data_IF_864985263007
#
_entry.id   IF_864985263007
#
_cell.length_a   1.000
_cell.length_b   1.000
_cell.length_c   1.000
_cell.angle_alpha   90.00
_cell.angle_beta   90.00
_cell.angle_gamma   90.00
#
_symmetry.space_group_name_H-M   'P 1'
#
loop_
_entity.id
_entity.type
_entity.pdbx_description
1 polymer ?
#
# COMPACT_ATOMS: atom_id res chain seq x y z
N UNK A 1 12.19 13.38 -14.05
CA UNK A 1 11.73 12.25 -12.65
C UNK A 1 12.38 13.62 -12.06
N UNK A 2 12.39 13.49 -10.35
CA UNK A 2 12.91 14.10 -9.95
C UNK A 2 13.41 12.96 -8.88
N UNK A 3 14.98 12.94 -8.25
CA UNK A 3 15.23 11.80 -7.29
C UNK A 3 15.71 12.91 -5.64
N UNK A 4 15.93 11.56 -4.95
CA UNK A 4 16.10 12.21 -3.68
C UNK A 4 17.62 11.31 -3.04
N UNK A 5 18.22 11.96 -2.64
CA UNK A 5 19.68 11.40 -1.67
C UNK A 5 19.51 10.43 -1.06
N UNK A 6 19.33 9.19 -0.60
CA UNK A 6 19.48 8.08 0.38
C UNK A 6 21.18 8.67 1.24
N UNK A 7 20.85 9.43 1.94
CA UNK A 7 22.20 9.88 2.95
C UNK A 7 22.58 8.32 3.97
N UNK A 8 22.67 7.28 3.78
CA UNK A 8 23.14 6.53 4.11
C UNK A 8 24.68 5.70 3.44
N UNK A 9 24.08 6.22 2.03
CA UNK A 9 24.81 5.44 0.60
C UNK A 9 24.45 6.11 -0.47
N UNK A 10 24.43 7.40 -0.51
CA UNK A 10 24.24 8.45 -1.98
C UNK A 10 23.75 7.58 -2.30
N UNK A 11 22.97 6.94 -2.62
CA UNK A 11 21.98 6.69 -3.62
C UNK A 11 21.25 7.55 -4.32
N UNK A 12 20.88 7.89 -5.57
CA UNK A 12 19.72 8.97 -5.84
C UNK A 12 18.66 7.86 -6.47
N UNK A 13 16.97 8.58 -5.61
CA UNK A 13 16.28 7.29 -5.51
C UNK A 13 15.08 8.68 -6.19
N UNK A 14 14.67 7.70 -7.33
CA UNK A 14 13.35 8.38 -7.66
C UNK A 14 12.46 8.93 -6.96
N UNK A 15 11.96 9.84 -7.14
CA UNK A 15 10.41 10.15 -5.86
C UNK A 15 9.62 9.59 -5.99
N UNK A 16 9.37 9.08 -7.50
CA UNK A 16 8.04 8.25 -7.51
C UNK A 16 8.99 6.65 -7.58
N UNK A 17 8.32 5.78 -6.66
CA UNK A 17 8.91 4.27 -6.53
C UNK A 17 7.52 3.45 -7.63
N UNK A 18 7.73 2.58 -8.29
CA UNK A 18 7.02 1.68 -8.75
C UNK A 18 6.50 0.51 -7.58
N UNK A 19 5.29 0.51 -7.51
CA UNK A 19 4.71 -0.30 -6.14
C UNK A 19 3.96 -1.79 -6.97
N UNK A 20 5.20 -3.14 -6.91
CA UNK A 20 4.33 -4.40 -7.59
C UNK A 20 3.69 -5.03 -7.37
N UNK A 21 3.42 -4.52 -5.94
CA UNK A 21 2.17 -5.57 -5.19
C UNK A 21 0.71 -6.00 -5.71
N UNK A 22 0.38 -5.86 -7.01
CA UNK A 22 -0.81 -5.45 -7.61
C UNK A 22 -0.82 -4.82 -9.36
N UNK A 23 0.30 -6.01 -9.75
CA UNK A 23 0.30 -5.79 -11.33
C UNK A 23 -1.47 -6.41 -11.86
N UNK A 24 -1.66 -5.48 -13.26
CA UNK A 24 -2.97 -5.94 -13.87
C UNK A 24 -2.94 -7.81 -14.45
N UNK A 25 -3.94 -7.97 -14.62
CA UNK A 25 -4.36 -9.45 -15.42
C UNK A 25 -3.27 -9.43 -16.60
N UNK A 26 -3.09 -8.83 -17.07
CA UNK A 26 -2.11 -8.76 -18.22
C UNK A 26 -0.43 -8.70 -18.07
N UNK A 27 0.36 -10.05 -18.01
CA UNK A 27 1.50 -9.67 -17.81
C UNK A 27 2.46 -8.69 -18.84
N UNK A 28 1.76 -8.65 -20.10
CA UNK A 28 2.26 -7.82 -21.25
C UNK A 28 1.67 -6.61 -20.70
N UNK A 29 1.05 -5.94 -20.53
CA UNK A 29 0.55 -4.14 -20.02
C UNK A 29 1.37 -3.68 -18.68
N UNK A 30 2.02 -5.00 -18.06
CA UNK A 30 2.45 -4.74 -16.73
C UNK A 30 4.25 -4.62 -17.09
N UNK A 31 4.60 -5.69 -18.18
CA UNK A 31 6.09 -5.65 -18.67
C UNK A 31 6.03 -3.77 -19.32
N UNK A 32 5.29 -3.66 -20.42
CA UNK A 32 4.90 -2.47 -20.90
C UNK A 32 5.19 -1.45 -19.75
N UNK A 33 4.78 -1.23 -18.95
CA UNK A 33 4.51 -0.26 -17.84
C UNK A 33 5.82 -0.50 -16.75
N UNK A 34 6.15 -1.72 -16.48
CA UNK A 34 7.86 -1.14 -15.91
C UNK A 34 9.03 -0.84 -17.05
N UNK A 35 9.07 -1.49 -18.21
CA UNK A 35 10.14 -0.42 -19.54
C UNK A 35 9.55 0.96 -19.24
N UNK A 36 8.13 1.36 -19.33
CA UNK A 36 7.98 2.67 -19.44
C UNK A 36 8.30 3.56 -18.46
N UNK A 37 8.09 2.84 -16.92
CA UNK A 37 8.43 3.24 -16.18
C UNK A 37 10.01 3.78 -15.90
N UNK A 38 10.91 2.61 -16.25
CA UNK A 38 12.47 2.46 -16.34
C UNK A 38 12.93 3.72 -17.24
N UNK A 39 12.16 3.45 -18.40
CA UNK A 39 12.78 4.93 -19.36
C UNK A 39 12.47 6.19 -19.01
N UNK A 40 11.87 6.07 -18.05
CA UNK A 40 11.05 8.04 -17.59
C UNK A 40 11.58 8.23 -16.16
N UNK A 41 12.57 7.20 -16.26
CA UNK A 41 13.71 7.54 -14.85
C UNK A 41 13.24 7.10 -13.37
N UNK A 42 12.13 6.19 -13.20
CA UNK A 42 12.26 5.61 -12.48
C UNK A 42 12.84 4.34 -12.37
N UNK A 43 13.18 4.50 -10.57
CA UNK A 43 14.28 3.66 -10.10
C UNK A 43 14.16 2.29 -8.84
N UNK A 44 13.04 2.36 -8.33
CA UNK A 44 12.88 2.58 -7.05
C UNK A 44 11.77 1.11 -7.52
N UNK A 45 12.00 -0.19 -7.30
CA UNK A 45 10.88 -0.98 -7.51
C UNK A 45 10.47 -1.96 -6.32
N UNK A 46 9.77 -1.57 -5.95
CA UNK A 46 8.94 -2.83 -4.75
C UNK A 46 8.40 -3.87 -4.36
N UNK A 47 8.55 -4.97 -4.22
CA UNK A 47 7.74 -5.89 -4.62
C UNK A 47 7.87 -6.85 -2.81
N UNK A 48 7.36 -8.11 -3.17
CA UNK A 48 7.91 -9.04 -1.41
C UNK A 48 7.35 -10.26 -1.99
N UNK A 49 7.79 -11.21 -1.02
CA UNK A 49 8.30 -12.55 -1.00
C UNK A 49 6.52 -13.43 -1.16
N UNK A 50 5.48 -12.30 -0.12
CA UNK A 50 4.31 -13.02 -0.45
C UNK A 50 2.83 -12.31 -1.51
N UNK A 51 3.74 -11.70 -2.07
CA UNK A 51 3.06 -10.51 -3.64
C UNK A 51 2.80 -11.63 -4.06
N UNK A 52 1.48 -12.10 -4.85
CA UNK A 52 1.21 -13.39 -6.15
C UNK A 52 2.03 -12.49 -6.82
N UNK A 53 2.58 -13.73 -7.40
CA UNK A 53 3.98 -13.37 -8.91
C UNK A 53 4.64 -12.19 -8.95
N UNK A 54 4.55 -11.28 -8.16
CA UNK A 54 4.99 -10.35 -8.27
C UNK A 54 6.63 -10.43 -9.03
N UNK A 55 7.08 -11.05 -7.79
CA UNK A 55 8.75 -11.29 -7.91
C UNK A 55 9.19 -11.72 -9.06
N UNK A 56 8.13 -12.61 -9.58
CA UNK A 56 8.56 -13.35 -10.86
C UNK A 56 8.66 -12.44 -12.56
N UNK A 57 7.54 -11.71 -12.46
CA UNK A 57 7.34 -11.13 -13.37
C UNK A 57 8.37 -9.88 -13.79
N UNK A 58 8.36 -9.58 -12.19
CA UNK A 58 9.40 -8.11 -12.07
C UNK A 58 10.97 -8.88 -12.55
N UNK A 59 11.24 -10.24 -12.51
CA UNK A 59 12.68 -10.50 -12.71
C UNK A 59 13.16 -10.66 -14.02
N UNK A 60 11.54 -11.31 -14.44
CA UNK A 60 11.82 -11.89 -15.86
C UNK A 60 11.91 -10.03 -16.91
N UNK A 61 11.30 -9.13 -16.33
CA UNK A 61 11.19 -8.04 -16.92
C UNK A 61 12.86 -7.35 -16.58
N UNK A 62 13.59 -7.61 -15.97
CA UNK A 62 14.34 -6.95 -15.65
C UNK A 62 16.08 -7.40 -16.28
N UNK A 63 15.34 -9.06 -16.66
CA UNK A 63 16.75 -9.74 -17.04
C UNK A 63 16.80 -9.25 -18.55
N UNK A 64 15.49 -8.73 -19.21
CA UNK A 64 15.82 -7.81 -20.26
C UNK A 64 16.87 -7.24 -20.82
N UNK A 65 18.01 -7.16 -20.01
CA UNK A 65 19.02 -6.00 -19.91
C UNK A 65 18.65 -4.29 -18.80
N UNK A 66 17.37 -4.40 -18.19
CA UNK A 66 17.17 -3.61 -17.01
C UNK A 66 17.41 -3.99 -15.73
N UNK A 67 17.98 -4.59 -14.88
CA UNK A 67 18.47 -4.75 -13.72
C UNK A 67 19.51 -4.19 -12.97
N UNK A 68 20.32 -3.27 -13.85
CA UNK A 68 21.42 -2.47 -13.27
C UNK A 68 20.99 -1.47 -13.51
N UNK A 69 19.39 -1.00 -14.44
CA UNK A 69 19.35 0.69 -13.95
C UNK A 69 17.97 0.58 -12.62
N UNK A 70 17.93 -0.23 -12.10
CA UNK A 70 16.76 -0.27 -11.12
C UNK A 70 17.54 -0.56 -9.64
N UNK A 71 16.96 -0.23 -8.55
CA UNK A 71 16.96 -0.80 -7.07
C UNK A 71 15.86 -1.77 -6.71
N UNK A 72 16.28 -2.81 -6.50
CA UNK A 72 15.04 -3.97 -6.37
C UNK A 72 14.72 -3.77 -4.59
N UNK A 73 13.62 -3.44 -4.03
CA UNK A 73 13.55 -3.78 -2.57
C UNK A 73 12.09 -4.93 -2.62
N UNK A 74 12.77 -6.55 -1.85
CA UNK A 74 11.96 -7.31 -1.73
C UNK A 74 11.72 -7.02 -0.03
N UNK A 75 11.07 -8.37 0.42
CA UNK A 75 10.83 -8.41 1.81
C UNK A 75 10.34 -9.89 2.55
N UNK A 76 11.18 -10.19 3.51
CA UNK A 76 10.96 -10.80 4.40
C UNK A 76 9.66 -11.42 5.32
N UNK A 77 9.07 -12.51 4.85
CA UNK A 77 7.94 -12.34 6.19
C UNK A 77 8.50 -13.22 7.20
N UNK A 78 8.25 -12.13 8.34
CA UNK A 78 8.89 -13.15 9.53
C UNK A 78 8.34 -13.90 10.11
N UNK A 79 6.36 -13.99 9.84
CA UNK A 79 5.65 -15.30 10.34
C UNK A 79 6.12 -16.39 9.57
N UNK A 80 6.80 -16.56 8.57
CA UNK A 80 7.44 -17.23 7.85
C UNK A 80 8.60 -18.27 8.11
N UNK A 81 9.42 -17.41 8.61
CA UNK A 81 10.51 -17.76 9.40
C UNK A 81 9.98 -18.53 11.39
N UNK A 82 10.42 -19.59 10.90
CA UNK A 82 10.21 -20.47 12.59
C UNK A 82 11.51 -21.17 12.75
N UNK A 83 12.78 -20.91 11.86
CA UNK A 83 14.11 -21.61 12.21
C UNK A 83 15.16 -20.76 11.62
N UNK A 84 16.04 -20.90 12.20
CA UNK A 84 17.36 -20.02 11.36
C UNK A 84 17.72 -20.18 9.62
N UNK A 85 17.50 -21.72 9.22
CA UNK A 85 17.27 -22.07 7.75
C UNK A 85 16.49 -21.43 7.44
N UNK A 86 15.06 -21.00 7.60
CA UNK A 86 14.10 -20.47 7.06
C UNK A 86 14.60 -19.36 6.27
N UNK A 87 15.70 -18.09 7.05
CA UNK A 87 16.15 -17.09 6.33
C UNK A 87 16.77 -17.08 5.00
N UNK A 88 17.66 -18.09 4.51
CA UNK A 88 17.88 -18.84 3.54
C UNK A 88 17.72 -19.14 2.69
N UNK A 89 16.39 -19.82 2.81
CA UNK A 89 15.38 -20.87 1.76
C UNK A 89 14.93 -19.81 1.14
N UNK A 90 13.82 -18.34 2.05
CA UNK A 90 12.97 -17.37 1.97
C UNK A 90 13.69 -16.62 0.89
N UNK A 91 15.05 -16.30 0.74
CA UNK A 91 15.63 -15.10 0.44
C UNK A 91 16.04 -15.69 -0.55
N UNK A 92 16.70 -16.80 -0.76
CA UNK A 92 17.03 -17.34 -2.47
C UNK A 92 16.21 -17.39 -3.01
N UNK A 93 14.87 -17.71 -2.56
CA UNK A 93 13.84 -18.18 -3.19
C UNK A 93 13.46 -16.62 -4.23
N UNK A 94 13.36 -15.84 -3.43
CA UNK A 94 13.36 -14.04 -3.54
C UNK A 94 14.20 -14.00 -4.75
N UNK A 95 15.60 -14.18 -4.83
CA UNK A 95 16.83 -14.34 -5.62
C UNK A 95 16.66 -14.63 -7.10
N UNK A 96 16.01 -16.36 -6.53
CA UNK A 96 15.91 -16.97 -8.00
C UNK A 96 14.45 -16.22 -9.12
N UNK A 97 13.42 -16.16 -7.80
CA UNK A 97 12.14 -15.32 -8.92
C UNK A 97 12.74 -14.12 -9.69
N UNK A 98 13.42 -13.05 -9.24
CA UNK A 98 14.01 -11.70 -9.44
C UNK A 98 14.89 -12.61 -10.53
N UNK A 99 15.48 -13.36 -10.70
CA UNK A 99 16.93 -13.42 -11.53
C UNK A 99 17.92 -12.82 -11.28
N UNK A 100 18.14 -12.36 -10.04
CA UNK A 100 19.64 -11.60 -9.72
C UNK A 100 20.28 -12.76 -8.82
N UNK A 101 21.57 -11.97 -8.39
CA UNK A 101 22.26 -12.23 -7.13
C UNK A 101 22.32 -11.29 -6.04
N UNK A 102 21.58 -10.11 -6.02
CA UNK A 102 21.57 -9.11 -4.92
C UNK A 102 20.24 -8.42 -4.80
N UNK A 103 19.94 -7.95 -3.69
CA UNK A 103 18.81 -7.14 -3.45
C UNK A 103 19.68 -5.64 -3.10
N UNK A 104 19.01 -4.79 -3.60
CA UNK A 104 19.41 -3.32 -3.14
C UNK A 104 18.55 -2.53 -2.05
N UNK A 105 17.76 -3.11 -1.77
CA UNK A 105 16.88 -2.75 -0.18
C UNK A 105 15.89 -3.83 0.02
N UNK A 106 16.43 -4.24 1.42
CA UNK A 106 15.79 -5.87 2.07
C UNK A 106 14.83 -5.32 2.95
N UNK A 107 14.02 -5.61 3.21
CA UNK A 107 12.99 -5.25 4.62
C UNK A 107 12.59 -6.65 5.01
N UNK A 108 12.41 -5.92 6.36
CA UNK A 108 11.45 -7.31 7.46
C UNK A 108 10.14 -6.47 7.23
N UNK A 109 9.26 -7.68 6.66
CA UNK A 109 8.18 -7.17 6.16
C UNK A 109 7.03 -7.47 7.42
N UNK A 110 6.34 -5.83 7.46
CA UNK A 110 5.41 -5.96 8.27
C UNK A 110 5.48 -5.74 10.19
N UNK A 111 6.05 -5.39 10.28
CA UNK A 111 7.01 -5.53 11.54
C UNK A 111 6.07 -4.27 12.39
N UNK A 112 5.15 -4.57 13.17
CA UNK A 112 4.03 -3.65 14.33
C UNK A 112 5.09 -3.05 15.64
N UNK A 113 5.65 -4.10 16.52
CA UNK A 113 6.74 -4.11 17.80
C UNK A 113 7.44 -4.46 17.78
N UNK A 114 8.59 -4.40 18.98
CA UNK A 114 9.68 -4.95 18.70
C UNK A 114 9.89 -6.35 19.35
N UNK A 115 9.28 -7.15 19.32
CA UNK A 115 8.54 -8.42 19.68
C UNK A 115 9.03 -8.91 18.79
N UNK A 116 8.21 -9.20 17.43
CA UNK A 116 8.74 -9.33 16.48
C UNK A 116 10.33 -9.38 15.79
N UNK A 117 10.56 -8.56 15.83
CA UNK A 117 12.27 -8.45 15.74
C UNK A 117 13.09 -9.34 17.02
N UNK A 118 12.95 -8.92 18.05
CA UNK A 118 13.37 -9.79 19.21
C UNK A 118 13.62 -11.07 18.83
N UNK A 119 12.24 -11.42 18.46
CA UNK A 119 12.11 -13.20 18.00
C UNK A 119 13.13 -13.67 16.99
N UNK A 120 13.35 -12.60 15.69
CA UNK A 120 14.21 -12.70 15.02
C UNK A 120 15.36 -12.70 15.22
N UNK A 121 15.91 -11.85 16.27
CA UNK A 121 17.03 -11.95 16.64
C UNK A 121 17.45 -13.22 17.23
N UNK A 122 16.50 -13.98 18.07
CA UNK A 122 16.56 -15.13 18.96
C UNK A 122 17.03 -16.08 18.02
N UNK A 123 16.61 -16.00 16.72
CA UNK A 123 16.17 -16.67 15.75
C UNK A 123 17.98 -16.86 15.04
N UNK A 124 18.83 -15.62 15.02
CA UNK A 124 19.93 -15.15 14.34
C UNK A 124 19.91 -14.58 13.19
N UNK A 125 18.52 -13.66 13.23
CA UNK A 125 18.62 -12.62 12.05
C UNK A 125 20.06 -11.28 11.88
N UNK A 126 20.81 -11.35 13.06
CA UNK A 126 21.80 -10.43 13.02
C UNK A 126 23.00 -11.01 12.69
N UNK A 127 23.79 -12.02 12.76
CA UNK A 127 24.21 -13.08 12.21
C UNK A 127 24.33 -13.14 10.48
N UNK A 128 23.23 -13.25 10.79
CA UNK A 128 22.65 -13.53 9.05
C UNK A 128 22.69 -12.62 8.18
N UNK A 129 22.22 -11.41 8.36
CA UNK A 129 22.29 -10.22 7.79
C UNK A 129 23.75 -9.53 7.91
N UNK A 130 24.29 -9.91 8.55
CA UNK A 130 25.87 -8.95 8.49
C UNK A 130 26.32 -10.30 7.69
N UNK A 131 26.40 -11.34 7.32
CA UNK A 131 26.51 -12.49 6.48
C UNK A 131 26.15 -12.06 5.19
N UNK A 132 24.78 -11.65 4.66
CA UNK A 132 24.70 -11.30 3.41
C UNK A 132 25.05 -10.39 2.67
N UNK A 133 25.09 -8.88 4.27
CA UNK A 133 26.20 -7.40 3.33
C UNK A 133 27.35 -8.11 3.08
N UNK A 134 27.88 -8.72 3.98
CA UNK A 134 29.28 -9.29 3.50
C UNK A 134 29.83 -9.58 2.28
N UNK A 135 28.66 -10.34 1.90
CA UNK A 135 28.69 -11.35 0.78
C UNK A 135 28.29 -10.27 -0.45
N UNK A 136 27.86 -9.31 -0.17
CA UNK A 136 26.88 -8.36 -1.02
C UNK A 136 25.56 -8.73 -1.61
N UNK A 137 25.07 -9.84 -1.35
CA UNK A 137 23.65 -10.21 -1.40
C UNK A 137 22.91 -9.13 -1.20
N UNK A 138 23.01 -8.66 0.11
CA UNK A 138 21.84 -7.53 0.55
C UNK A 138 22.75 -5.90 0.47
N UNK A 139 22.26 -4.98 -0.32
CA UNK A 139 23.20 -4.07 0.20
C UNK A 139 22.61 -2.88 1.30
N UNK A 140 20.94 -3.06 1.52
CA UNK A 140 20.69 -2.21 2.34
C UNK A 140 19.41 -3.07 2.96
N UNK A 141 19.95 -2.77 4.06
CA UNK A 141 18.55 -3.58 5.46
C UNK A 141 17.84 -2.70 6.02
N UNK A 142 16.48 -2.69 5.79
CA UNK A 142 15.22 -1.83 6.39
C UNK A 142 14.11 -2.74 6.98
N UNK A 143 13.26 -2.27 7.32
CA UNK A 143 11.54 -2.78 7.95
C UNK A 143 10.78 -2.38 7.37
N UNK A 144 9.15 -2.86 6.61
CA UNK A 144 8.15 -2.09 6.42
C UNK A 144 7.35 -2.82 8.05
N UNK A 145 6.37 -1.10 8.18
CA UNK A 145 5.70 -0.90 9.25
C UNK A 145 4.33 -0.58 9.52
N UNK A 146 3.81 -1.24 10.55
CA UNK A 146 2.24 -1.24 10.71
C UNK A 146 1.48 -1.28 12.10
N UNK A 147 2.52 -1.01 12.82
CA UNK A 147 2.35 -0.52 14.25
C UNK A 147 1.75 0.85 14.61
N UNK A 148 1.85 0.88 16.21
CA UNK A 148 1.58 2.85 16.57
C UNK A 148 2.87 3.43 16.50
N UNK A 149 2.95 4.60 17.06
CA UNK A 149 3.16 5.71 17.08
C UNK A 149 5.13 5.27 18.19
N UNK A 150 4.46 4.71 19.47
CA UNK A 150 5.44 4.68 20.43
C UNK A 150 6.36 3.06 20.18
N UNK A 151 5.96 2.30 19.91
CA UNK A 151 6.69 1.27 18.77
C UNK A 151 7.90 1.14 17.69
N UNK A 152 6.93 2.20 17.16
CA UNK A 152 8.09 2.91 15.74
C UNK A 152 9.50 2.79 16.39
N UNK A 153 9.21 4.24 17.46
CA UNK A 153 10.43 4.75 18.13
C UNK A 153 11.50 3.51 18.39
N UNK A 154 10.72 2.27 19.25
CA UNK A 154 11.68 1.71 20.14
C UNK A 154 12.20 0.75 18.51
N UNK A 155 11.61 0.78 17.99
CA UNK A 155 12.22 -0.63 16.23
C UNK A 155 12.91 0.29 16.12
N UNK A 156 12.95 1.70 15.54
CA UNK A 156 14.03 2.63 14.96
C UNK A 156 15.84 2.59 15.82
N UNK A 157 15.00 2.20 16.63
CA UNK A 157 16.39 2.41 18.19
C UNK A 157 16.89 1.26 17.98
N UNK A 158 16.29 0.13 18.00
CA UNK A 158 16.95 -1.68 17.86
C UNK A 158 17.87 -1.84 17.45
N UNK A 159 18.09 -1.34 15.96
CA UNK A 159 19.31 -1.55 15.26
C UNK A 159 19.40 -0.59 14.06
N UNK A 160 20.63 -0.60 13.81
CA UNK A 160 21.54 0.45 13.06
C UNK A 160 20.46 0.47 11.73
N UNK A 161 19.30 0.61 11.56
CA UNK A 161 18.69 0.91 9.92
C UNK A 161 19.25 1.42 9.28
N UNK A 162 19.42 0.87 7.61
CA UNK A 162 19.37 2.12 6.49
C UNK A 162 18.26 2.49 5.69
N UNK A 163 17.06 2.04 6.30
CA UNK A 163 15.78 2.90 5.49
C UNK A 163 14.78 1.98 6.25
N UNK A 164 13.78 3.17 6.33
CA UNK A 164 12.43 2.44 6.61
C UNK A 164 11.32 2.78 5.81
N UNK A 165 10.19 1.85 5.63
CA UNK A 165 8.66 2.03 4.88
C UNK A 165 7.57 2.13 6.06
N UNK A 166 7.03 3.31 5.58
CA UNK A 166 5.78 3.74 6.77
C UNK A 166 4.32 3.65 5.52
N UNK A 167 3.13 3.49 6.02
CA UNK A 167 2.20 3.76 5.53
C UNK A 167 1.57 5.49 6.15
N UNK A 168 1.62 6.56 5.13
CA UNK A 168 1.26 7.97 5.06
C UNK A 168 0.95 8.38 4.06
N UNK A 169 -0.19 9.08 3.55
CA UNK A 169 -1.28 9.86 2.92
C UNK A 169 -1.66 11.22 3.76
N UNK A 170 -2.75 12.26 3.28
CA UNK A 170 -2.42 12.90 3.72
C UNK A 170 -3.99 13.28 4.29
N UNK A 171 -4.50 11.65 4.56
CA UNK A 171 -5.75 11.88 5.28
C UNK A 171 -5.19 10.53 6.95
N UNK A 172 -4.08 9.93 6.59
CA UNK A 172 -3.93 9.30 7.56
C UNK A 172 -2.65 9.65 8.31
N UNK A 173 -2.28 11.24 8.92
CA UNK A 173 -1.23 11.46 8.84
C UNK A 173 -0.79 11.45 10.48
N UNK A 174 -1.61 11.01 10.87
CA UNK A 174 -1.78 10.47 12.40
C UNK A 174 -2.16 9.26 13.11
N UNK A 175 -1.62 8.24 11.89
CA UNK A 175 -2.31 6.76 11.91
C UNK A 175 -1.20 5.86 12.25
N UNK A 176 -0.84 4.73 12.30
CA UNK A 176 0.37 4.01 12.97
C UNK A 176 1.53 4.66 12.94
N UNK A 177 2.99 4.70 12.48
CA UNK A 177 4.34 5.49 12.14
C UNK A 177 3.29 7.10 12.24
N UNK A 178 2.54 7.50 11.27
CA UNK A 178 2.17 8.80 11.02
C UNK A 178 3.38 9.86 10.87
N UNK A 179 3.24 10.95 11.09
CA UNK A 179 3.90 11.92 10.92
C UNK A 179 4.78 12.24 11.59
N UNK A 180 4.81 11.96 12.98
CA UNK A 180 5.97 11.89 14.10
C UNK A 180 6.64 10.77 13.61
N UNK A 181 6.31 9.50 13.03
CA UNK A 181 7.22 8.57 12.51
C UNK A 181 8.20 9.09 11.41
N UNK A 182 7.74 9.25 10.62
CA UNK A 182 8.15 10.39 9.60
C UNK A 182 9.15 11.28 9.76
N UNK A 183 9.20 12.08 10.80
CA UNK A 183 10.01 13.30 11.53
C UNK A 183 10.91 12.40 12.13
N UNK A 184 10.94 11.48 13.12
CA UNK A 184 11.73 10.67 13.76
C UNK A 184 12.74 9.68 13.02
N UNK A 185 12.48 8.91 12.08
CA UNK A 185 13.03 8.48 11.67
C UNK A 185 13.90 9.78 10.43
N UNK A 186 13.56 10.72 9.74
CA UNK A 186 13.80 11.15 9.23
C UNK A 186 15.22 11.93 9.89
N UNK A 187 15.23 12.60 11.24
CA UNK A 187 15.92 13.20 12.19
C UNK A 187 17.38 11.78 12.45
N UNK A 188 16.89 11.17 12.32
CA UNK A 188 18.30 9.63 12.10
C UNK A 188 18.97 9.64 10.88
N UNK A 189 18.82 10.22 10.03
CA UNK A 189 18.72 10.44 8.94
C UNK A 189 18.48 8.86 7.81
N UNK A 190 17.24 8.47 8.36
CA UNK A 190 16.73 7.29 7.72
C UNK A 190 16.25 7.92 6.46
N UNK A 191 16.59 7.48 5.30
CA UNK A 191 15.27 7.49 3.83
C UNK A 191 13.93 6.91 4.38
N UNK A 192 13.12 7.71 4.16
CA UNK A 192 11.29 7.42 4.21
C UNK A 192 10.73 6.42 3.01
N UNK A 193 10.33 5.17 2.55
CA UNK A 193 9.80 5.00 1.74
C UNK A 193 8.24 4.88 1.99
N UNK A 194 7.07 5.53 1.10
CA UNK A 194 5.86 5.62 1.89
C UNK A 194 5.19 4.66 1.02
N UNK A 195 4.59 3.85 1.61
CA UNK A 195 3.21 3.09 0.90
C UNK A 195 1.89 3.23 1.28
N UNK A 196 0.77 3.09 0.98
CA UNK A 196 -0.66 3.45 0.61
C UNK A 196 -0.94 4.80 0.42
N UNK A 197 -0.25 5.33 -0.62
CA UNK A 197 0.09 6.96 -0.69
C UNK A 197 -1.51 7.41 -1.06
N UNK A 198 -2.33 6.44 -1.72
CA UNK A 198 -3.75 7.03 -1.96
C UNK A 198 -4.56 6.13 -2.06
N UNK A 199 -4.40 4.74 -0.62
CA UNK A 199 -5.09 3.83 0.30
C UNK A 199 -5.80 3.11 -0.52
N UNK A 200 -5.21 2.29 -1.46
CA UNK A 200 -5.84 1.14 -2.06
C UNK A 200 -6.81 2.20 -3.31
N UNK A 201 -6.33 3.50 -3.47
CA UNK A 201 -7.80 3.81 -4.95
C UNK A 201 -8.31 5.23 -3.75
N UNK A 202 -8.65 4.85 -2.79
CA UNK A 202 -9.67 5.66 -1.67
C UNK A 202 -9.37 7.41 -1.41
N UNK A 203 -8.44 7.67 -2.06
CA UNK A 203 -7.94 9.24 -2.26
C UNK A 203 -8.39 9.33 -3.31
N UNK A 204 -8.48 8.77 -4.40
CA UNK A 204 -8.68 9.17 -5.91
C UNK A 204 -9.72 9.00 -6.30
N UNK A 205 -10.66 7.97 -5.96
CA UNK A 205 -12.06 7.25 -6.46
C UNK A 205 -12.93 7.52 -5.64
N UNK A 206 -14.02 7.72 -6.21
CA UNK A 206 -15.69 8.02 -5.54
C UNK A 206 -15.09 8.68 -4.34
N UNK A 207 -14.66 10.03 -4.06
CA UNK A 207 -14.45 11.08 -2.95
C UNK A 207 -15.98 12.15 -3.13
N UNK A 208 -16.27 12.29 -1.95
CA UNK A 208 -17.25 13.10 -1.92
C UNK A 208 -17.41 14.48 -2.75
N UNK A 209 -18.82 14.61 -3.13
CA UNK A 209 -18.66 16.08 -3.83
C UNK A 209 -18.11 17.28 -3.03
N UNK A 210 -18.08 17.36 -2.50
CA UNK A 210 -17.30 18.27 -1.24
C UNK A 210 -15.90 18.46 -1.67
N UNK A 211 -15.50 17.26 -0.90
CA UNK A 211 -13.95 17.30 -1.38
C UNK A 211 -13.59 17.68 -3.09
N UNK A 212 -14.08 17.25 -4.29
CA UNK A 212 -13.38 17.72 -5.70
C UNK A 212 -14.25 19.51 -5.45
N UNK A 213 -15.20 19.87 -4.66
CA UNK A 213 -15.57 21.23 -4.97
C UNK A 213 -14.65 21.98 -3.87
N UNK A 214 -13.57 21.33 -3.24
CA UNK A 214 -12.32 21.46 -2.60
C UNK A 214 -11.57 21.97 -2.95
N UNK A 215 -11.01 21.00 -3.63
CA UNK A 215 -10.32 20.81 -4.72
C UNK A 215 -10.17 21.86 -5.85
N UNK A 216 -11.13 22.10 -6.34
CA UNK A 216 -11.28 23.15 -7.28
C UNK A 216 -11.72 24.41 -6.78
N UNK A 217 -11.46 24.79 -5.28
CA UNK A 217 -11.00 26.18 -4.67
C UNK A 217 -9.63 26.51 -5.68
N UNK A 218 -8.43 25.61 -5.75
CA UNK A 218 -7.34 26.05 -6.31
C UNK A 218 -6.90 26.58 -7.56
N UNK A 219 -6.66 27.14 -7.97
CA UNK A 219 -5.88 28.08 -8.89
C UNK A 219 -5.46 27.79 -10.39
N UNK A 220 -5.05 26.65 -10.16
CA UNK A 220 -4.47 24.97 -10.42
C UNK A 220 -5.44 23.94 -10.67
N UNK A 221 -6.20 23.41 -11.79
CA UNK A 221 -6.81 22.00 -11.78
C UNK A 221 -6.23 21.41 -11.55
N UNK A 222 -6.22 19.95 -10.61
CA UNK A 222 -5.35 19.17 -10.48
C UNK A 222 -6.68 17.51 -10.15
N UNK A 223 -6.40 16.44 -11.00
CA UNK A 223 -6.74 15.16 -10.09
C UNK A 223 -6.30 15.19 -8.84
N UNK A 224 -7.41 14.00 -8.12
CA UNK A 224 -6.99 13.91 -6.80
C UNK A 224 -5.70 12.94 -6.57
N UNK A 225 -5.19 12.70 -7.30
CA UNK A 225 -4.22 11.69 -7.36
C UNK A 225 -2.75 13.12 -7.42
N UNK A 226 -3.13 13.74 -8.38
CA UNK A 226 -1.84 14.45 -8.40
C UNK A 226 -1.87 15.50 -6.92
N UNK A 227 -3.12 15.99 -6.45
CA UNK A 227 -3.17 16.60 -5.67
C UNK A 227 -2.69 15.71 -4.00
N UNK A 228 -2.92 14.35 -4.06
CA UNK A 228 -2.03 13.35 -3.19
C UNK A 228 -0.64 12.95 -3.24
N UNK A 229 -0.33 13.09 -4.52
CA UNK A 229 1.44 12.90 -4.71
C UNK A 229 2.05 13.93 -4.56
N UNK A 230 1.54 15.26 -5.01
CA UNK A 230 2.13 16.26 -4.95
C UNK A 230 2.29 17.09 -3.15
N UNK A 231 1.22 16.08 -2.45
CA UNK A 231 1.34 16.31 -0.81
C UNK A 231 2.54 15.78 -0.29
N UNK A 232 2.61 14.36 -0.79
CA UNK A 232 3.65 13.92 -0.35
C UNK A 232 5.15 13.96 -0.66
N UNK A 233 5.54 14.25 -2.17
CA UNK A 233 6.76 15.21 -2.44
C UNK A 233 7.20 16.21 -2.38
N UNK A 234 6.13 17.35 -1.50
CA UNK A 234 6.19 18.62 -0.81
C UNK A 234 6.68 18.21 0.41
N UNK A 235 7.23 16.99 1.12
CA UNK A 235 7.75 17.17 2.04
C UNK A 235 8.93 16.68 2.36
N UNK A 236 9.87 17.29 2.69
CA UNK A 236 11.76 16.95 2.15
C UNK A 236 11.93 15.38 3.53
N UNK A 237 10.98 14.98 4.35
CA UNK A 237 11.65 13.91 4.82
C UNK A 237 10.89 12.51 3.83
N UNK A 238 10.10 12.95 3.07
CA UNK A 238 9.69 11.77 2.41
C UNK A 238 11.12 11.13 1.30
N UNK A 239 11.30 10.30 0.78
CA UNK A 239 12.11 9.45 0.07
C UNK A 239 11.89 9.62 -1.16
N UNK A 240 11.19 8.32 -1.46
CA UNK A 240 10.09 7.52 -2.79
C UNK A 240 8.92 7.57 -1.57
N UNK A 241 7.59 7.56 -2.84
CA UNK A 241 6.40 7.15 -2.94
C UNK A 241 6.22 6.08 -3.58
N UNK A 242 5.69 4.93 -2.80
CA UNK A 242 5.11 3.61 -3.45
C UNK A 242 4.04 3.70 -4.63
N UNK A 243 3.79 3.59 -6.13
CA UNK A 243 2.49 3.75 -6.20
C UNK A 243 2.05 2.12 -7.13
N UNK A 244 0.83 1.44 -7.07
CA UNK A 244 0.91 0.45 -8.01
C UNK A 244 -0.43 1.21 -8.87
N UNK A 245 0.52 1.01 -10.25
CA UNK A 245 -0.08 1.74 -11.50
C UNK A 245 -0.75 0.63 -12.32
N UNK A 246 -1.87 0.74 -12.33
CA UNK A 246 -2.35 -0.36 -13.57
C UNK A 246 -2.89 -0.34 -14.73
N UNK A 247 -2.89 1.17 -15.16
CA UNK A 247 -2.63 1.54 -16.56
C UNK A 247 -1.90 2.92 -16.86
N UNK A 248 -1.37 2.52 -18.07
CA UNK A 248 -0.31 3.31 -18.78
C UNK A 248 -0.68 5.22 -18.52
N UNK A 249 -1.96 5.53 -18.60
CA UNK A 249 -2.43 6.71 -18.30
C UNK A 249 -2.12 7.15 -16.74
N UNK A 250 -2.05 6.46 -15.60
CA UNK A 250 -2.14 6.43 -14.44
C UNK A 250 -0.17 6.34 -13.87
N UNK A 251 0.43 5.71 -14.82
CA UNK A 251 1.94 5.70 -14.74
C UNK A 251 2.29 6.84 -15.15
N UNK A 252 1.78 7.75 -16.46
CA UNK A 252 2.20 8.81 -17.10
C UNK A 252 1.94 10.11 -16.35
N UNK A 253 0.83 9.74 -16.13
CA UNK A 253 0.41 11.33 -14.77
C UNK A 253 1.34 11.04 -13.37
N UNK A 254 1.87 10.15 -13.27
CA UNK A 254 2.32 10.31 -12.03
C UNK A 254 4.06 10.07 -11.76
N UNK A 255 4.33 9.98 -12.99
CA UNK A 255 5.68 10.69 -13.75
C UNK A 255 5.67 11.78 -14.07
N UNK A 256 4.70 12.04 -14.74
CA UNK A 256 5.18 13.63 -14.89
C UNK A 256 5.02 14.53 -14.02
N UNK A 257 3.91 14.44 -12.57
CA UNK A 257 3.61 14.74 -10.81
C UNK A 257 4.81 14.32 -10.45
N UNK A 258 5.88 13.64 -10.38
CA UNK A 258 7.01 13.56 -10.02
C UNK A 258 8.39 14.22 -10.87
N UNK A 259 7.92 14.72 -12.10
CA UNK A 259 8.77 14.93 -12.31
C UNK A 259 9.07 16.54 -11.85
N UNK A 260 7.51 17.16 -12.05
CA UNK A 260 6.83 18.90 -11.72
C UNK A 260 7.26 19.60 -10.62
N UNK A 261 7.29 18.22 -9.34
CA UNK A 261 6.66 18.53 -7.94
C UNK A 261 8.19 18.95 -7.30
N UNK A 262 8.13 20.48 -6.95
CA UNK A 262 9.40 20.58 -5.70
C UNK A 262 8.94 20.31 -3.99
N UNK A 263 9.80 20.32 -3.23
CA UNK A 263 9.98 20.35 -1.68
C UNK A 263 9.41 21.71 -1.60
N UNK A 264 8.79 21.83 -0.41
CA UNK A 264 8.07 23.08 0.28
C UNK A 264 7.66 24.20 -0.99
N UNK A 265 6.85 23.30 -2.13
CA UNK A 265 6.10 24.29 -3.29
C UNK A 265 4.79 24.90 -2.77
N UNK A 266 4.10 23.86 -1.91
CA UNK A 266 2.85 24.18 -1.21
C UNK A 266 2.52 25.43 -0.68
N UNK A 267 1.59 26.00 -1.33
CA UNK A 267 0.96 27.86 -0.39
C UNK A 267 0.38 27.36 0.08
N UNK A 268 0.31 28.03 1.37
CA UNK A 268 -0.64 28.39 2.28
C UNK A 268 -2.25 27.75 2.50
N UNK A 269 -2.78 28.38 1.00
CA UNK A 269 -4.04 28.12 0.58
C UNK A 269 -4.21 26.42 0.55
N UNK A 270 -2.42 25.97 -0.45
CA UNK A 270 -3.39 24.79 -0.74
C UNK A 270 -2.87 24.08 0.75
N UNK A 271 -2.13 24.25 1.50
CA UNK A 271 -1.84 23.34 2.51
C UNK A 271 -2.98 23.67 3.96
N UNK A 272 -4.11 24.74 3.54
CA UNK A 272 -5.08 24.92 4.53
C UNK A 272 -6.44 23.82 3.52
N UNK A 273 -6.38 24.12 2.49
CA UNK A 273 -7.27 23.24 1.41
C UNK A 273 -6.92 21.77 1.82
N UNK A 274 -5.85 21.02 2.36
CA UNK A 274 -5.78 19.75 3.24
C UNK A 274 -6.08 19.32 3.96
N UNK A 275 -6.72 20.25 5.00
CA UNK A 275 -7.39 20.57 6.26
C UNK A 275 -8.96 20.74 6.45
N UNK A 276 -9.24 20.75 5.32
CA UNK A 276 -10.81 21.06 4.53
C UNK A 276 -11.09 19.73 3.94
N UNK A 277 -10.18 18.92 3.52
CA UNK A 277 -10.60 18.19 2.48
C UNK A 277 -10.20 16.71 3.56
N UNK A 278 -9.36 16.60 4.33
CA UNK A 278 -9.55 15.74 5.50
C UNK A 278 -10.32 16.31 6.82
N UNK A 279 -11.31 17.03 6.98
CA UNK A 279 -12.22 17.17 7.73
C UNK A 279 -13.88 16.46 7.11
N UNK A 280 -13.86 16.74 5.80
CA UNK A 280 -15.22 16.08 4.77
C UNK A 280 -14.50 14.63 4.90
N UNK A 281 -13.83 14.12 4.78
CA UNK A 281 -13.40 12.40 4.61
C UNK A 281 -13.74 12.24 5.84
N UNK A 282 -12.95 12.70 7.41
CA UNK A 282 -13.07 12.24 8.34
C UNK A 282 -14.94 11.94 9.17
N UNK A 283 -14.92 13.24 8.34
CA UNK A 283 -17.05 12.92 8.67
C UNK A 283 -18.00 12.31 7.97
N UNK A 284 -17.52 12.08 6.67
CA UNK A 284 -17.98 11.05 5.55
C UNK A 284 -17.40 9.59 5.48
N UNK A 285 -16.38 8.85 6.14
CA UNK A 285 -15.94 8.17 6.34
C UNK A 285 -16.25 7.17 7.17
N UNK A 286 -17.44 6.19 7.40
CA UNK A 286 -17.60 5.51 8.80
C UNK A 286 -16.95 4.30 9.27
N UNK A 287 -15.73 3.82 8.07
CA UNK A 287 -15.25 2.57 8.39
C UNK A 287 -13.86 3.04 8.01
N UNK A 288 -12.75 2.93 8.92
CA UNK A 288 -11.82 3.61 8.29
C UNK A 288 -10.53 2.35 7.74
N UNK A 289 -11.31 1.70 6.12
CA UNK A 289 -10.79 0.54 5.91
C UNK A 289 -9.86 1.38 4.40
N UNK A 290 -8.40 0.61 4.71
CA UNK A 290 -8.01 1.42 3.78
C UNK A 290 -7.71 0.32 2.17
N UNK A 291 -8.99 -0.64 2.14
CA UNK A 291 -8.84 -1.40 0.89
C UNK A 291 -7.60 -2.35 0.89
N UNK A 292 -6.43 -2.64 1.54
CA UNK A 292 -4.87 -3.15 1.43
C UNK A 292 -5.27 -4.46 1.39
N UNK A 293 -5.94 -5.45 1.20
CA UNK A 293 -6.14 -6.99 1.40
C UNK A 293 -6.06 -7.86 1.98
N UNK A 294 -5.41 -7.02 3.81
CA UNK A 294 -4.73 -8.26 4.54
C UNK A 294 -5.46 -9.37 4.56
N UNK A 295 -6.91 -8.43 5.06
CA UNK A 295 -7.93 -9.46 5.59
C UNK A 295 -8.16 -10.59 4.58
N UNK A 296 -7.97 -10.77 3.08
CA UNK A 296 -8.03 -12.00 2.39
C UNK A 296 -6.84 -12.79 2.20
N UNK A 297 -7.52 -13.90 1.71
CA UNK A 297 -8.86 -14.83 1.90
C UNK A 297 -9.57 -14.94 2.90
N UNK A 298 -10.74 -14.47 2.83
CA UNK A 298 -11.76 -14.84 3.68
C UNK A 298 -12.25 -16.60 3.71
N UNK A 299 -12.37 -17.51 5.01
CA UNK A 299 -12.29 -19.02 4.42
C UNK A 299 -13.89 -19.11 4.60
N UNK A 300 -14.91 -18.32 4.03
CA UNK A 300 -15.78 -18.04 3.92
C UNK A 300 -16.50 -17.50 2.52
N UNK A 301 -15.35 -17.11 2.00
CA UNK A 301 -15.39 -15.96 0.74
C UNK A 301 -16.10 -14.86 0.43
N UNK A 302 -15.99 -14.62 1.78
CA UNK A 302 -16.38 -12.83 2.26
C UNK A 302 -15.72 -11.67 1.31
N UNK A 303 -16.41 -11.09 0.48
CA UNK A 303 -14.95 -9.79 0.14
C UNK A 303 -15.37 -8.80 1.10
N UNK A 304 -14.60 -8.98 2.16
CA UNK A 304 -14.52 -8.41 3.15
C UNK A 304 -14.70 -6.45 2.64
N UNK A 305 -13.17 -6.62 2.25
CA UNK A 305 -12.71 -4.75 1.33
C UNK A 305 -13.96 -4.42 0.75
N UNK A 306 -14.36 -5.43 -0.61
CA UNK A 306 -15.68 -4.56 -0.91
C UNK A 306 -17.01 -4.17 -0.17
N UNK A 307 -17.30 -5.23 0.77
CA UNK A 307 -18.65 -5.34 1.62
C UNK A 307 -17.95 -3.45 2.35
N UNK A 308 -16.95 -3.64 2.99
CA UNK A 308 -17.31 -2.34 3.65
C UNK A 308 -16.64 -1.10 2.99
N UNK A 309 -15.92 -1.01 1.81
CA UNK A 309 -16.39 -0.22 0.56
C UNK A 309 -17.50 0.16 0.33
N UNK A 310 -18.63 -0.65 -0.39
CA UNK A 310 -20.12 -0.20 -0.52
C UNK A 310 -20.55 0.44 0.54
N UNK A 311 -20.23 -0.04 1.69
CA UNK A 311 -21.31 0.57 3.12
C UNK A 311 -20.40 2.04 3.51
N UNK A 312 -19.13 2.52 3.55
CA UNK A 312 -18.84 3.94 3.08
C UNK A 312 -19.38 4.26 2.20
N UNK A 313 -19.59 4.19 0.73
CA UNK A 313 -20.37 4.79 -0.24
C UNK A 313 -21.78 5.44 0.32
N UNK A 314 -22.09 4.58 0.60
CA UNK A 314 -23.69 5.05 1.90
C UNK A 314 -24.03 6.26 1.79
N UNK A 315 -22.64 7.14 1.95
CA UNK A 315 -22.41 8.86 2.30
C UNK A 315 -21.99 9.56 1.19
N UNK A 316 -21.45 8.59 0.35
CA UNK A 316 -21.07 9.34 -1.14
C UNK A 316 -22.00 9.45 -2.17
N UNK A 317 -22.77 8.08 -2.37
CA UNK A 317 -23.34 8.13 -3.73
C UNK A 317 -24.96 7.79 -2.96
N UNK A 318 -25.53 7.41 -1.71
CA UNK A 318 -26.21 7.21 -1.31
C UNK A 318 -26.66 5.88 -0.95
N UNK A 319 -27.89 5.24 -0.31
CA UNK A 319 -28.00 3.77 -0.12
C UNK A 319 -28.37 3.43 -1.08
N UNK A 320 -29.35 4.00 -1.94
CA UNK A 320 -30.00 3.01 -2.98
C UNK A 320 -28.41 2.88 -4.43
N UNK A 321 -27.46 3.65 -4.58
CA UNK A 321 -26.73 3.25 -5.47
C UNK A 321 -25.62 2.51 -4.81
N UNK A 322 -25.10 2.68 -3.93
CA UNK A 322 -23.93 1.36 -2.84
C UNK A 322 -24.78 0.36 -2.97
N UNK A 323 -26.55 0.23 -2.46
CA UNK A 323 -27.02 -0.92 -2.45
C UNK A 323 -26.39 -1.88 -3.73
N UNK A 324 -26.88 -0.79 -5.01
CA UNK A 324 -26.80 -1.55 -6.29
C UNK A 324 -25.73 -2.13 -6.64
N UNK A 325 -24.47 -1.78 -6.21
CA UNK A 325 -23.09 -1.51 -6.34
C UNK A 325 -22.88 -2.92 -5.37
N UNK A 326 -23.27 -3.56 -3.89
CA UNK A 326 -22.95 -4.11 -3.30
C UNK A 326 -23.87 -5.59 -4.09
N UNK A 327 -24.97 -5.61 -4.48
CA UNK A 327 -25.33 -6.75 -4.91
C UNK A 327 -24.52 -6.72 -6.44
N UNK A 328 -24.85 -5.87 -7.49
CA UNK A 328 -23.39 -6.26 -8.39
C UNK A 328 -21.95 -7.16 -7.96
N UNK A 329 -21.29 -6.14 -7.08
CA UNK A 329 -19.75 -6.61 -6.76
C UNK A 329 -19.68 -8.51 -5.95
N UNK A 330 -20.78 -8.59 -5.15
CA UNK A 330 -20.80 -9.55 -3.69
C UNK A 330 -21.57 -10.36 -4.05
N UNK A 331 -22.63 -10.41 -4.70
CA UNK A 331 -24.03 -11.32 -4.57
C UNK A 331 -24.21 -11.94 -6.08
N UNK A 332 -23.74 -11.06 -6.97
CA UNK A 332 -23.86 -11.63 -8.54
C UNK A 332 -22.67 -12.50 -8.80
N UNK A 333 -21.68 -12.62 -8.19
CA UNK A 333 -20.72 -13.18 -8.22
C UNK A 333 -20.94 -15.28 -8.73
N UNK A 334 -20.48 -15.87 -9.17
CA UNK A 334 -20.56 -17.40 -9.26
C UNK A 334 -20.65 -17.81 -7.98
N UNK A 335 -19.74 -17.43 -7.04
CA UNK A 335 -19.58 -17.60 -5.85
C UNK A 335 -20.00 -16.22 -5.12
N UNK A 336 -20.95 -16.43 -4.01
CA UNK A 336 -21.72 -15.42 -3.40
C UNK A 336 -20.15 -14.79 -2.55
N UNK A 337 -20.07 -13.65 -2.16
CA UNK A 337 -18.88 -13.14 -1.37
C UNK A 337 -19.87 -11.94 -0.42
N UNK A 338 -20.94 -11.82 -0.22
CA UNK A 338 -21.75 -10.80 0.75
C UNK A 338 -21.37 -11.04 2.25
N UNK A 339 -21.65 -10.14 2.90
CA UNK A 339 -21.66 -9.78 4.28
C UNK A 339 -22.44 -11.12 5.29
N UNK A 340 -23.56 -11.31 4.89
CA UNK A 340 -23.99 -12.53 5.76
C UNK A 340 -23.58 -13.96 5.28
N UNK A 341 -22.60 -13.90 4.65
CA UNK A 341 -21.47 -15.32 4.63
C UNK A 341 -20.71 -15.46 6.24
N UNK A 342 -20.64 -14.21 6.67
CA UNK A 342 -19.22 -14.23 7.80
C UNK A 342 -20.34 -14.87 8.69
N UNK A 343 -19.45 -15.85 9.59
CA UNK A 343 -19.35 -17.20 10.55
C UNK A 343 -18.94 -16.41 12.32
N UNK A 344 -18.87 -15.53 12.19
CA UNK A 344 -17.91 -14.45 13.09
C UNK A 344 -16.25 -15.14 13.52
N UNK A 345 -15.48 -15.85 12.41
CA UNK A 345 -14.16 -16.60 13.37
C UNK A 345 -13.02 -15.82 13.22
N UNK A 346 -13.61 -14.69 13.69
CA UNK A 346 -11.62 -13.87 13.80
C UNK A 346 -10.59 -13.11 12.84
N UNK A 347 -10.34 -14.25 11.88
CA UNK A 347 -9.19 -14.48 11.57
C UNK A 347 -8.65 -13.28 10.81
N UNK A 348 -9.72 -12.18 10.26
CA UNK A 348 -9.72 -11.12 9.24
C UNK A 348 -9.15 -9.94 10.31
N UNK A 349 -9.60 -9.87 11.65
CA UNK A 349 -9.14 -8.41 12.18
C UNK A 349 -7.66 -9.30 12.88
N UNK A 350 -7.00 -10.11 13.37
CA UNK A 350 -5.62 -10.56 13.33
C UNK A 350 -4.91 -10.28 12.22
N UNK A 351 -4.91 -9.69 11.06
CA UNK A 351 -4.20 -9.33 9.61
C UNK A 351 -4.80 -7.97 9.54
N UNK A 352 -5.77 -7.18 9.91
CA UNK A 352 -6.22 -5.92 10.16
C UNK A 352 -5.04 -4.78 10.78
N UNK A 353 -4.53 -4.21 10.04
CA UNK A 353 -3.48 -3.14 10.25
C UNK A 353 -4.12 -2.02 10.50
N UNK A 354 -5.18 -1.75 10.31
CA UNK A 354 -6.08 -0.33 10.97
C UNK A 354 -7.29 -0.97 11.98
N UNK A 355 -6.90 -2.20 13.11
CA UNK A 355 -7.31 -2.83 14.06
C UNK A 355 -8.90 -2.55 14.12
N UNK A 356 -9.64 -2.62 12.74
CA UNK A 356 -10.76 -2.66 12.46
C UNK A 356 -11.22 -4.04 13.03
N UNK A 357 -12.44 -3.67 14.16
CA UNK A 357 -14.05 -4.70 14.59
C UNK A 357 -14.96 -5.33 13.23
N UNK A 358 -13.64 -5.83 11.92
CA UNK A 358 -14.33 -6.31 10.83
C UNK A 358 -15.14 -6.84 10.91
N UNK A 359 -15.74 -7.87 12.14
CA UNK A 359 -17.05 -9.12 12.36
C UNK A 359 -18.30 -7.81 12.71
N UNK A 360 -17.88 -6.75 13.80
CA UNK A 360 -18.96 -5.94 13.79
C UNK A 360 -19.41 -4.95 12.84
N UNK A 361 -18.31 -5.09 11.66
CA UNK A 361 -19.22 -3.78 10.72
C UNK A 361 -19.29 -4.32 9.86
N UNK A 362 -19.34 -6.01 9.28
CA UNK A 362 -19.75 -6.72 8.48
C UNK A 362 -21.54 -7.08 9.12
N UNK A 363 -21.70 -6.64 10.44
CA UNK A 363 -22.70 -7.04 10.81
C UNK A 363 -23.66 -5.79 10.48
N UNK A 364 -22.99 -4.42 10.72
CA UNK A 364 -23.87 -3.18 10.41
C UNK A 364 -23.94 -3.36 8.88
N UNK A 365 -23.09 -4.01 7.90
CA UNK A 365 -23.15 -3.93 6.31
C UNK A 365 -24.19 -5.20 6.35
N UNK A 366 -24.43 -6.06 6.54
CA UNK A 366 -25.49 -6.84 6.85
C UNK A 366 -27.10 -6.12 6.89
N UNK A 367 -27.14 -5.36 8.14
CA UNK A 367 -28.21 -4.99 8.58
C UNK A 367 -28.15 -3.36 7.60
N UNK A 368 -27.44 -3.09 6.85
CA UNK A 368 -27.75 -2.02 6.06
C UNK A 368 -27.98 -2.76 4.41
N UNK A 369 -27.61 -3.34 3.89
CA UNK A 369 -28.22 -4.15 2.42
C UNK A 369 -28.77 -5.00 2.13
N UNK A 370 -28.45 -6.07 3.44
CA UNK A 370 -29.60 -7.46 3.41
C UNK A 370 -30.55 -7.84 4.20
N UNK A 371 -31.55 -6.49 3.97
CA UNK A 371 -32.98 -6.62 4.68
C UNK A 371 -34.09 -7.35 3.99
N UNK A 372 -34.91 -7.12 4.34
CA UNK A 372 -36.03 -8.25 3.66
C UNK A 372 -36.19 -8.34 2.21
N UNK A 373 -35.84 -6.76 1.59
CA UNK A 373 -35.83 -7.03 0.10
C UNK A 373 -34.80 -7.51 -0.86
N UNK A 374 -33.47 -7.99 0.48
CA UNK A 374 -32.27 -8.34 -0.82
C UNK A 374 -32.24 -9.41 -1.17
N UNK A 375 -33.26 -10.84 -0.44
CA UNK A 375 -33.26 -11.74 -1.31
C UNK A 375 -34.13 -12.26 -2.54
N UNK A 376 -35.21 -11.52 -2.29
CA UNK A 376 -36.27 -10.72 -3.86
C UNK A 376 -35.45 -10.52 -5.10
N UNK A 377 -34.59 -9.09 -4.62
CA UNK A 377 -34.27 -8.25 -5.18
C UNK A 377 -32.79 -9.20 -6.06
N UNK A 378 -31.91 -9.52 -5.04
CA UNK A 378 -30.87 -10.44 -5.79
C UNK A 378 -31.01 -11.33 -6.86
N UNK A 379 -32.38 -12.13 -6.25
CA UNK A 379 -32.82 -13.56 -7.23
C UNK A 379 -33.67 -12.77 -8.57
N UNK A 380 -34.21 -11.93 -8.93
CA UNK A 380 -34.60 -11.31 -9.83
C UNK A 380 -33.32 -10.79 -10.90
N UNK A 381 -32.65 -9.89 -10.16
CA UNK A 381 -31.06 -10.07 -10.54
C UNK A 381 -30.27 -11.14 -11.10
N UNK A 382 -29.95 -12.05 -11.04
CA UNK A 382 -30.21 -13.11 -11.43
C UNK A 382 -30.31 -14.13 -12.51
N UNK A 383 -31.48 -13.79 -12.28
CA UNK A 383 -32.40 -14.03 -13.41
C UNK A 383 -31.99 -13.15 -14.90
N UNK A 384 -32.30 -11.96 -14.58
CA UNK A 384 -32.04 -11.39 -15.54
C UNK A 384 -30.48 -11.34 -16.11
N UNK A 385 -29.36 -11.85 -15.53
CA UNK A 385 -28.18 -11.59 -15.84
C UNK A 385 -27.73 -13.19 -16.75
N UNK A 386 -28.95 -14.02 -16.75
CA UNK A 386 -28.27 -15.71 -16.62
C UNK A 386 -27.40 -16.16 -16.37
N UNK A 387 -27.35 -16.02 -14.71
CA UNK A 387 -25.99 -16.12 -13.84
C UNK A 387 -27.03 -17.14 -12.74
#
# INVERSE_FOLDING_TARGET
>A
MKYRINPKNGDHLSVLGFGCMRFSKSEKDVEEQIIHAIENGVNYFDTAYIYPNSEVILGRVLAKGYRERVKIATKLPPYLVKKHEDFDKLFYTELERLQTTYIDYYLMHMLTDLTTWDRLVDLGVLDWIELKKQSGEIRNIGFSYHGGKSEFIKLIDAYPWEFCMIQYNYLDENNQAGKSGLKYASSKGLPMMIMEPLRGGKLVSNLPKEVYQTFDRASVKRSPAEWAFKWLYNQPEVTTVLSGMNSMEMLQENIRVASETEVNEFTTDESELFGKVRTILNQKIRIPCTGCNYCMPCPVNVDIPTCLACYNDIEIEGKIAASTKYIMQTSLKNKSQNASLCIDCGKCEEHCPQEIKIKDELKKVTKAFEGFHYKPVRALAKRFMRL
#
